data_IF_830271871867
#
_entry.id   IF_830271871867
#
_cell.length_a   1.000
_cell.length_b   1.000
_cell.length_c   1.000
_cell.angle_alpha   90.00
_cell.angle_beta   90.00
_cell.angle_gamma   90.00
#
_symmetry.space_group_name_H-M   'P 1'
#
loop_
_entity.id
_entity.type
_entity.pdbx_description
1 polymer ?
#
# COMPACT_ATOMS: atom_id res chain seq x y z
N UNK A 1 23.46 26.56 -30.54
CA UNK A 1 23.33 24.47 -30.86
C UNK A 1 22.60 24.29 -29.92
N UNK A 2 21.36 23.74 -29.98
CA UNK A 2 20.47 23.19 -29.43
C UNK A 2 20.43 22.40 -29.08
N UNK A 3 20.26 21.75 -27.73
CA UNK A 3 20.28 20.16 -27.10
C UNK A 3 19.19 19.42 -27.08
N UNK A 4 18.73 18.79 -27.92
CA UNK A 4 17.85 17.77 -27.57
C UNK A 4 17.95 17.26 -26.17
N UNK A 5 16.90 17.33 -25.21
CA UNK A 5 16.77 16.27 -24.35
C UNK A 5 15.85 15.33 -24.60
N UNK A 6 16.11 14.20 -25.19
CA UNK A 6 15.83 13.15 -25.31
C UNK A 6 14.94 12.53 -24.06
N UNK A 7 13.90 12.64 -23.96
CA UNK A 7 13.08 11.84 -23.15
C UNK A 7 12.38 10.67 -22.82
N UNK A 8 13.42 9.61 -22.29
CA UNK A 8 13.05 8.20 -22.15
C UNK A 8 11.90 8.15 -21.78
N UNK A 9 10.90 6.95 -22.03
CA UNK A 9 9.80 7.12 -21.65
C UNK A 9 10.16 5.49 -20.12
N UNK A 10 9.68 6.17 -19.03
CA UNK A 10 9.55 5.25 -17.77
C UNK A 10 8.59 4.23 -17.90
N UNK A 11 9.35 3.08 -18.28
CA UNK A 11 8.92 1.77 -18.30
C UNK A 11 8.07 1.49 -16.49
N UNK A 12 6.63 1.83 -16.61
CA UNK A 12 6.29 0.94 -15.54
C UNK A 12 5.96 -0.60 -15.66
N UNK A 13 7.27 -0.69 -14.47
CA UNK A 13 7.15 -2.23 -13.92
C UNK A 13 5.67 -2.33 -13.61
N UNK A 14 4.49 -2.92 -13.51
CA UNK A 14 3.59 -3.63 -13.26
C UNK A 14 3.83 -5.06 -12.76
N UNK A 15 3.84 -4.86 -11.77
CA UNK A 15 3.69 -5.66 -10.26
C UNK A 15 2.29 -6.76 -10.96
N UNK A 16 2.99 -7.64 -12.05
CA UNK A 16 1.97 -8.80 -12.06
C UNK A 16 2.09 -10.04 -11.30
N UNK A 17 1.44 -10.33 -10.10
CA UNK A 17 1.41 -11.17 -9.15
C UNK A 17 1.23 -12.40 -10.10
N UNK A 18 2.25 -13.15 -10.55
CA UNK A 18 2.31 -14.77 -10.61
C UNK A 18 2.02 -16.04 -9.45
N UNK A 19 0.79 -15.97 -9.46
CA UNK A 19 -0.09 -17.04 -8.81
C UNK A 19 0.68 -18.21 -8.95
N UNK A 20 1.78 -18.71 -8.64
CA UNK A 20 2.37 -20.39 -8.28
C UNK A 20 1.59 -20.88 -7.63
N UNK A 21 0.78 -22.26 -7.74
CA UNK A 21 -0.15 -22.61 -6.98
C UNK A 21 0.80 -23.43 -5.70
N UNK A 22 -0.13 -23.37 -4.46
CA UNK A 22 0.15 -24.88 -3.53
C UNK A 22 -0.91 -25.72 -3.91
N UNK A 23 -0.57 -26.90 -3.89
CA UNK A 23 -1.11 -28.55 -3.94
C UNK A 23 -2.46 -28.40 -3.29
N UNK A 24 -3.22 -27.83 -3.69
CA UNK A 24 -4.83 -28.86 -3.55
C UNK A 24 -5.35 -29.25 -4.18
N UNK A 25 -5.39 -30.65 -4.54
CA UNK A 25 -6.86 -31.22 -5.13
C UNK A 25 -7.59 -30.27 -6.30
N UNK A 26 -7.09 -30.08 -7.81
CA UNK A 26 -8.15 -29.28 -8.16
C UNK A 26 -9.20 -29.70 -8.94
N UNK A 27 -10.30 -29.40 -8.41
CA UNK A 27 -11.08 -30.12 -9.76
C UNK A 27 -11.14 -29.38 -11.00
N UNK A 28 -11.16 -30.20 -12.09
CA UNK A 28 -11.25 -29.36 -13.28
C UNK A 28 -12.27 -29.00 -13.62
N UNK A 29 -11.80 -26.82 -13.32
CA UNK A 29 -12.73 -26.07 -14.10
C UNK A 29 -12.35 -26.31 -15.58
N UNK A 30 -13.25 -26.59 -16.27
CA UNK A 30 -13.67 -26.64 -17.86
C UNK A 30 -12.40 -24.89 -18.04
N UNK A 31 -11.28 -25.27 -18.72
CA UNK A 31 -10.84 -23.68 -19.70
C UNK A 31 -12.12 -23.21 -20.45
N UNK A 32 -12.73 -22.53 -20.12
CA UNK A 32 -13.69 -21.50 -20.98
C UNK A 32 -12.59 -20.60 -21.95
N UNK A 33 -12.91 -20.85 -23.21
CA UNK A 33 -12.34 -20.20 -24.04
C UNK A 33 -11.93 -18.61 -23.92
N UNK A 34 -11.00 -18.09 -24.39
CA UNK A 34 -10.67 -16.38 -24.52
C UNK A 34 -11.98 -16.00 -24.67
N UNK A 35 -12.38 -14.93 -23.39
CA UNK A 35 -14.32 -14.18 -24.00
C UNK A 35 -13.80 -13.01 -24.75
N UNK A 36 -14.39 -13.18 -26.08
CA UNK A 36 -14.10 -12.24 -26.83
C UNK A 36 -14.20 -10.76 -26.61
N UNK A 37 -12.96 -10.32 -26.58
CA UNK A 37 -13.50 -8.32 -26.23
C UNK A 37 -14.33 -7.90 -26.29
N UNK A 38 -14.63 -6.52 -25.39
CA UNK A 38 -15.93 -6.18 -25.77
C UNK A 38 -15.27 -5.08 -27.36
N UNK A 39 -15.96 -4.39 -28.41
CA UNK A 39 -15.65 -3.44 -29.38
C UNK A 39 -16.80 -2.61 -29.42
N UNK A 40 -16.65 -1.33 -28.84
CA UNK A 40 -17.71 -0.33 -29.12
C UNK A 40 -17.10 1.13 -29.35
N UNK A 41 -17.45 2.29 -29.18
CA UNK A 41 -17.08 3.93 -29.45
C UNK A 41 -17.25 5.03 -28.13
N UNK A 42 -16.45 5.86 -27.69
CA UNK A 42 -16.31 6.91 -27.22
C UNK A 42 -18.19 7.23 -27.51
N UNK A 43 -19.03 7.85 -26.62
CA UNK A 43 -20.73 8.06 -27.02
C UNK A 43 -20.36 9.64 -26.77
N UNK A 44 -19.84 10.03 -25.94
CA UNK A 44 -19.50 11.58 -26.09
C UNK A 44 -18.30 11.76 -24.47
N UNK A 45 -18.05 13.04 -24.15
CA UNK A 45 -17.21 13.85 -22.83
C UNK A 45 -17.73 14.51 -22.68
N UNK A 46 -17.71 14.53 -20.97
CA UNK A 46 -18.41 15.28 -19.34
C UNK A 46 -17.19 16.43 -19.85
N UNK A 47 -17.63 17.32 -19.03
CA UNK A 47 -16.72 18.50 -18.53
C UNK A 47 -15.49 18.58 -17.99
N UNK A 48 -15.17 17.14 -17.56
CA UNK A 48 -13.97 17.05 -17.05
C UNK A 48 -13.08 16.04 -17.79
N UNK A 49 -13.63 16.31 -19.02
CA UNK A 49 -12.66 15.46 -19.98
C UNK A 49 -12.64 13.53 -19.81
N UNK A 50 -13.76 12.78 -19.23
CA UNK A 50 -14.19 11.77 -18.77
C UNK A 50 -14.91 11.27 -20.19
N UNK A 51 -14.41 10.06 -20.98
CA UNK A 51 -14.92 9.45 -22.31
C UNK A 51 -16.42 8.09 -21.74
N UNK A 52 -17.45 8.74 -21.99
CA UNK A 52 -18.28 7.70 -21.90
C UNK A 52 -18.61 6.42 -22.94
N UNK A 53 -18.63 5.30 -22.65
CA UNK A 53 -18.93 4.49 -23.85
C UNK A 53 -20.12 4.03 -24.53
N UNK A 54 -20.11 3.74 -25.46
CA UNK A 54 -21.68 3.02 -26.25
C UNK A 54 -21.83 1.99 -25.30
N UNK A 55 -21.69 1.46 -24.23
CA UNK A 55 -22.26 0.17 -24.11
C UNK A 55 -22.27 0.81 -22.07
N UNK A 56 -23.80 0.00 -22.35
CA UNK A 56 -24.45 -0.33 -21.25
C UNK A 56 -23.64 -1.02 -19.73
N UNK A 57 -23.79 -0.82 -18.45
CA UNK A 57 -23.14 -1.53 -17.17
C UNK A 57 -23.19 -2.82 -17.49
N UNK A 58 -24.25 -3.21 -17.68
CA UNK A 58 -24.84 -4.56 -18.10
C UNK A 58 -24.13 -5.73 -18.78
N UNK A 59 -24.17 -4.91 -20.24
CA UNK A 59 -23.42 -5.12 -21.52
C UNK A 59 -22.29 -5.92 -21.03
N UNK A 60 -21.42 -4.90 -20.46
CA UNK A 60 -20.15 -5.14 -19.99
C UNK A 60 -19.65 -5.83 -18.70
N UNK A 61 -20.31 -6.17 -18.13
CA UNK A 61 -20.51 -7.20 -17.18
C UNK A 61 -20.75 -8.66 -17.89
N UNK A 62 -22.22 -8.62 -18.58
CA UNK A 62 -22.04 -9.97 -19.02
C UNK A 62 -21.23 -10.23 -20.14
N UNK A 63 -20.05 -9.01 -20.89
CA UNK A 63 -19.52 -9.56 -21.35
C UNK A 63 -18.11 -9.50 -20.34
N UNK A 64 -18.24 -10.43 -19.25
CA UNK A 64 -17.32 -11.22 -18.32
C UNK A 64 -16.50 -10.13 -17.43
N UNK A 65 -16.45 -8.66 -17.17
CA UNK A 65 -15.49 -7.41 -16.57
C UNK A 65 -16.61 -7.02 -15.63
N UNK A 66 -15.80 -7.24 -14.24
CA UNK A 66 -15.97 -6.78 -13.39
C UNK A 66 -15.21 -6.18 -12.37
N UNK A 67 -15.74 -5.03 -11.38
CA UNK A 67 -14.79 -4.43 -10.38
C UNK A 67 -13.40 -5.08 -9.90
N UNK A 68 -12.26 -4.42 -10.00
CA UNK A 68 -10.86 -5.47 -9.62
C UNK A 68 -10.25 -6.37 -10.89
N UNK A 69 -11.02 -5.99 -11.77
CA UNK A 69 -9.83 -6.77 -13.07
C UNK A 69 -9.49 -5.77 -13.70
N UNK A 70 -8.05 -6.47 -13.94
CA UNK A 70 -7.44 -5.35 -15.08
C UNK A 70 -7.61 -5.57 -16.34
N UNK A 71 -7.49 -4.50 -17.36
CA UNK A 71 -8.11 -4.66 -18.95
C UNK A 71 -7.35 -3.78 -19.60
N UNK A 72 -7.11 -4.75 -20.58
CA UNK A 72 -5.94 -3.63 -21.90
C UNK A 72 -7.12 -3.13 -22.65
N UNK A 73 -6.67 -1.25 -23.22
CA UNK A 73 -7.71 -1.00 -24.13
C UNK A 73 -6.87 0.09 -24.67
N UNK A 74 -7.59 0.39 -26.04
CA UNK A 74 -7.06 0.36 -26.93
C UNK A 74 -8.69 1.70 -27.59
N UNK A 75 -8.00 2.94 -27.37
CA UNK A 75 -8.93 3.72 -27.60
C UNK A 75 -8.41 4.63 -28.75
N UNK A 76 -9.10 4.32 -30.39
CA UNK A 76 -8.46 5.16 -31.11
C UNK A 76 -6.86 4.60 -31.41
N UNK A 77 -6.03 5.50 -31.44
CA UNK A 77 -4.54 4.90 -31.54
C UNK A 77 -3.78 4.92 -30.32
N UNK A 78 -4.58 5.64 -28.62
CA UNK A 78 -4.03 5.44 -27.56
C UNK A 78 -4.23 3.76 -27.02
N UNK A 79 -3.08 3.33 -26.21
CA UNK A 79 -3.33 2.42 -25.74
C UNK A 79 -3.10 2.26 -24.42
N UNK A 80 -3.55 1.69 -23.12
CA UNK A 80 -3.41 1.36 -21.89
C UNK A 80 -3.83 0.47 -20.96
N UNK A 81 -3.67 -0.17 -19.98
CA UNK A 81 -3.65 -0.72 -19.11
C UNK A 81 -4.54 0.33 -18.17
N UNK A 82 -6.21 -0.20 -17.61
CA UNK A 82 -6.63 0.51 -16.44
C UNK A 82 -7.14 -0.88 -15.16
N UNK A 83 -7.51 -1.08 -13.96
CA UNK A 83 -8.64 -1.70 -13.53
C UNK A 83 -10.04 -1.06 -13.73
N UNK A 84 -11.47 -2.11 -13.78
CA UNK A 84 -12.32 -1.55 -13.76
C UNK A 84 -12.72 -1.37 -12.08
N UNK A 85 -13.27 -0.36 -12.44
CA UNK A 85 -13.61 0.22 -10.88
C UNK A 85 -15.29 0.68 -10.44
N UNK A 86 -15.73 1.17 -9.47
CA UNK A 86 -17.18 1.89 -9.70
C UNK A 86 -16.85 3.71 -9.16
N UNK A 87 -15.60 3.93 -8.47
CA UNK A 87 -15.71 5.51 -8.18
C UNK A 87 -13.91 5.86 -8.62
N UNK A 88 -13.96 6.88 -8.65
CA UNK A 88 -12.67 7.17 -9.35
C UNK A 88 -11.40 7.63 -8.46
N UNK A 89 -11.90 7.46 -6.92
CA UNK A 89 -11.09 7.18 -5.86
C UNK A 89 -10.64 5.81 -5.64
N UNK A 90 -10.94 5.16 -6.40
CA UNK A 90 -10.63 3.34 -6.51
C UNK A 90 -9.20 3.44 -7.07
N UNK A 91 -8.59 4.15 -7.82
CA UNK A 91 -7.55 4.04 -8.02
C UNK A 91 -6.58 5.95 -7.62
N UNK A 92 -5.47 5.63 -7.13
CA UNK A 92 -4.79 6.96 -7.29
C UNK A 92 -4.42 7.98 -8.20
N UNK A 93 -4.51 9.42 -7.81
CA UNK A 93 -4.90 10.19 -8.30
C UNK A 93 -4.00 10.22 -9.64
N UNK A 94 -3.86 10.86 -10.93
CA UNK A 94 -3.47 10.62 -12.43
C UNK A 94 -3.42 9.25 -13.28
N UNK A 95 -4.10 8.36 -12.30
CA UNK A 95 -4.22 7.03 -12.39
C UNK A 95 -5.36 6.58 -13.12
N UNK A 96 -5.08 5.92 -14.37
CA UNK A 96 -6.46 5.45 -15.74
C UNK A 96 -7.64 4.12 -14.76
N UNK A 97 -9.01 4.58 -15.20
CA UNK A 97 -9.49 3.85 -14.37
C UNK A 97 -10.63 3.26 -15.80
N UNK A 98 -11.31 2.09 -15.83
CA UNK A 98 -12.61 1.74 -16.28
C UNK A 98 -14.22 1.91 -15.16
N UNK A 99 -14.50 3.09 -15.11
CA UNK A 99 -15.43 3.28 -14.27
C UNK A 99 -16.71 2.58 -14.76
N UNK A 100 -17.08 1.81 -13.67
CA UNK A 100 -19.08 1.47 -13.91
C UNK A 100 -19.52 2.14 -13.02
N UNK A 101 -20.71 2.74 -13.30
CA UNK A 101 -22.09 3.44 -12.82
C UNK A 101 -23.24 3.45 -13.26
N UNK A 102 -24.19 3.91 -12.54
CA UNK A 102 -25.47 3.66 -13.45
C UNK A 102 -25.93 4.48 -14.83
N UNK A 103 -24.66 5.04 -15.04
CA UNK A 103 -24.96 5.75 -15.83
C UNK A 103 -24.12 5.39 -17.45
N UNK A 104 -23.73 4.33 -16.90
CA UNK A 104 -22.74 3.26 -18.03
C UNK A 104 -21.33 3.13 -17.75
N UNK A 105 -20.76 2.74 -19.16
CA UNK A 105 -19.09 2.12 -18.88
C UNK A 105 -18.27 3.76 -19.19
N UNK A 106 -17.12 4.44 -18.60
CA UNK A 106 -16.11 5.39 -18.72
C UNK A 106 -15.24 5.56 -18.37
N UNK A 107 -14.10 5.91 -19.39
CA UNK A 107 -12.81 5.62 -19.02
C UNK A 107 -12.65 6.69 -18.38
N UNK A 108 -11.28 7.06 -17.33
CA UNK A 108 -11.19 8.43 -16.70
C UNK A 108 -9.54 8.65 -16.21
N UNK A 109 -9.17 9.51 -16.08
CA UNK A 109 -8.03 9.85 -15.07
C UNK A 109 -8.75 10.34 -13.56
N UNK A 110 -7.98 10.10 -12.56
CA UNK A 110 -8.52 10.09 -11.21
C UNK A 110 -8.03 11.20 -11.05
N UNK A 111 -8.60 12.84 -11.13
CA UNK A 111 -7.94 14.05 -10.91
C UNK A 111 -6.82 14.74 -12.15
N UNK A 112 -7.38 14.04 -13.35
CA UNK A 112 -6.90 14.22 -15.03
C UNK A 112 -8.54 14.26 -15.28
N UNK A 113 -7.40 14.59 -16.73
CA UNK A 113 -8.48 14.74 -18.20
C UNK A 113 -8.40 13.60 -19.05
N UNK A 114 -9.13 12.50 -19.22
CA UNK A 114 -8.54 11.59 -20.06
C UNK A 114 -8.47 11.92 -21.57
N UNK A 115 -9.80 12.86 -22.31
CA UNK A 115 -9.77 13.02 -23.29
C UNK A 115 -8.85 13.50 -23.83
N UNK A 116 -7.95 14.54 -23.28
CA UNK A 116 -6.63 15.72 -23.64
C UNK A 116 -5.79 14.95 -23.95
N UNK A 117 -5.36 13.60 -22.85
CA UNK A 117 -4.03 12.63 -22.69
C UNK A 117 -4.69 11.86 -23.92
N UNK A 118 -5.52 11.75 -24.69
CA UNK A 118 -5.45 10.26 -24.83
C UNK A 118 -5.66 10.77 -26.50
N UNK A 119 -6.21 11.87 -26.82
CA UNK A 119 -7.32 12.38 -27.99
C UNK A 119 -8.00 11.83 -28.63
N UNK A 120 -8.80 11.44 -27.35
CA UNK A 120 -9.89 10.42 -27.88
C UNK A 120 -11.15 11.90 -27.90
N UNK A 121 -12.54 11.34 -29.08
CA UNK A 121 -13.36 12.07 -29.42
C UNK A 121 -14.52 10.91 -28.92
N UNK A 122 -15.76 11.98 -29.27
CA UNK A 122 -16.94 11.09 -29.77
C UNK A 122 -17.10 10.21 -31.10
N UNK A 123 -16.88 8.84 -31.23
CA UNK A 123 -16.96 8.43 -32.20
C UNK A 123 -15.20 7.54 -32.27
N UNK A 124 -14.69 7.86 -31.38
CA UNK A 124 -13.50 7.21 -31.17
C UNK A 124 -13.69 5.85 -31.22
N UNK A 125 -13.33 4.53 -31.90
CA UNK A 125 -13.14 3.13 -31.71
C UNK A 125 -12.85 2.54 -31.04
N UNK A 126 -13.09 1.63 -30.19
CA UNK A 126 -12.57 1.34 -28.58
C UNK A 126 -12.80 -0.25 -28.10
N UNK A 127 -11.43 -0.59 -28.15
CA UNK A 127 -11.60 -2.12 -27.86
C UNK A 127 -11.25 -2.33 -26.57
N UNK A 128 -11.58 -3.12 -25.99
CA UNK A 128 -11.43 -4.08 -24.37
C UNK A 128 -10.92 -5.51 -24.23
N UNK A 129 -9.82 -5.71 -23.60
CA UNK A 129 -10.00 -7.10 -23.24
C UNK A 129 -9.36 -7.33 -22.03
N UNK A 130 -9.69 -8.70 -21.58
CA UNK A 130 -8.95 -8.95 -20.42
C UNK A 130 -7.87 -9.39 -20.29
N UNK A 131 -7.40 -8.69 -19.37
CA UNK A 131 -5.45 -8.76 -18.86
C UNK A 131 -5.29 -9.23 -18.05
N UNK A 132 -6.32 -9.14 -16.74
CA UNK A 132 -5.95 -10.07 -15.24
C UNK A 132 -7.05 -9.87 -14.90
N UNK A 133 -8.13 -10.90 -14.76
CA UNK A 133 -8.99 -11.38 -13.82
C UNK A 133 -9.14 -11.06 -12.29
N UNK A 134 -9.70 -10.49 -11.56
CA UNK A 134 -9.50 -10.00 -10.05
C UNK A 134 -7.96 -9.28 -10.05
N UNK A 135 -7.36 -9.31 -11.18
CA UNK A 135 -5.62 -8.58 -10.67
C UNK A 135 -5.89 -7.31 -10.19
N UNK A 136 -6.45 -6.64 -10.10
CA UNK A 136 -6.94 -5.27 -8.68
C UNK A 136 -8.07 -5.50 -7.65
N UNK A 137 -8.24 -7.09 -7.62
CA UNK A 137 -9.59 -7.06 -6.48
C UNK A 137 -8.68 -6.62 -5.17
N UNK A 138 -7.86 -6.80 -4.89
CA UNK A 138 -7.49 -6.78 -3.36
C UNK A 138 -7.41 -5.36 -3.19
N UNK A 139 -6.74 -4.33 -4.05
CA UNK A 139 -6.77 -2.93 -4.24
C UNK A 139 -8.10 -2.48 -4.00
N UNK A 140 -8.63 -2.83 -5.37
CA UNK A 140 -10.20 -2.36 -5.00
C UNK A 140 -10.96 -2.78 -3.83
N UNK A 141 -11.19 -3.93 -2.82
CA UNK A 141 -11.68 -4.08 -1.83
C UNK A 141 -10.97 -3.51 -0.78
N UNK A 142 -9.78 -3.05 -0.79
CA UNK A 142 -9.27 -2.30 0.31
C UNK A 142 -9.70 -0.57 0.23
N UNK A 143 -10.35 -0.18 -0.81
CA UNK A 143 -10.45 1.02 -0.95
C UNK A 143 -12.19 1.03 -0.91
N UNK A 144 -12.65 0.03 -0.94
CA UNK A 144 -14.30 0.01 -0.29
C UNK A 144 -14.35 -0.19 1.11
N UNK A 145 -13.67 -0.30 2.18
CA UNK A 145 -13.08 -0.38 3.04
C UNK A 145 -13.46 1.05 3.83
N UNK A 146 -14.44 1.50 5.25
CA UNK A 146 -14.71 2.10 5.73
C UNK A 146 -14.11 2.15 7.36
N UNK A 147 -13.86 3.01 7.55
CA UNK A 147 -13.42 3.28 8.75
C UNK A 147 -14.02 4.15 9.46
N UNK A 148 -14.52 3.75 11.10
CA UNK A 148 -15.51 4.85 12.02
C UNK A 148 -13.98 5.93 12.50
N UNK A 149 -14.50 7.47 12.90
CA UNK A 149 -13.44 8.65 13.28
C UNK A 149 -14.16 8.67 14.79
N UNK A 150 -15.35 7.54 14.84
CA UNK A 150 -15.70 7.98 16.48
C UNK A 150 -15.06 6.84 17.53
N UNK A 151 -14.49 7.54 18.82
CA UNK A 151 -13.70 6.43 19.62
C UNK A 151 -14.71 5.66 20.35
N UNK A 152 -15.99 5.52 20.77
CA UNK A 152 -16.68 4.98 20.55
C UNK A 152 -17.38 3.88 20.03
N UNK A 153 -16.88 3.03 19.01
CA UNK A 153 -17.26 2.91 17.79
C UNK A 153 -15.98 1.37 18.14
N UNK A 154 -15.29 1.77 18.87
CA UNK A 154 -13.97 1.08 19.13
C UNK A 154 -13.95 0.37 20.68
N UNK A 155 -13.35 -1.11 20.16
CA UNK A 155 -13.06 -1.73 21.85
C UNK A 155 -12.59 -1.28 23.00
N UNK A 156 -11.11 -0.28 22.43
CA UNK A 156 -10.12 0.12 23.30
C UNK A 156 -9.50 0.87 22.89
N UNK A 157 -9.04 2.39 23.51
CA UNK A 157 -7.84 2.87 22.82
C UNK A 157 -6.62 2.47 21.93
N UNK A 158 -6.00 1.24 21.98
CA UNK A 158 -5.08 0.96 20.96
C UNK A 158 -5.96 0.70 20.39
N UNK A 159 -7.05 -0.18 20.05
CA UNK A 159 -7.66 -0.36 18.69
C UNK A 159 -7.92 0.92 17.56
N UNK A 160 -8.30 1.59 18.96
CA UNK A 160 -8.75 3.02 18.07
C UNK A 160 -7.91 4.17 17.44
N UNK A 161 -6.44 3.70 18.08
CA UNK A 161 -5.04 4.65 17.45
C UNK A 161 -4.38 3.53 16.90
N UNK A 162 -5.10 2.29 16.43
CA UNK A 162 -3.75 1.25 15.99
C UNK A 162 -2.52 1.16 16.76
N UNK A 163 -2.68 1.15 17.86
CA UNK A 163 -1.45 1.35 19.02
C UNK A 163 -1.10 -0.08 19.16
N UNK A 164 -0.15 -0.52 19.19
CA UNK A 164 0.74 -2.23 19.58
C UNK A 164 1.77 -2.65 19.92
N UNK A 165 2.25 -3.36 20.71
CA UNK A 165 3.36 -4.07 20.68
C UNK A 165 3.78 -5.12 19.59
N UNK A 166 4.75 -4.96 18.30
CA UNK A 166 4.86 -5.65 17.53
C UNK A 166 5.69 -6.88 18.25
N UNK A 167 4.97 -8.20 18.23
CA UNK A 167 6.09 -9.60 18.91
C UNK A 167 5.90 -10.48 17.52
N UNK A 168 7.11 -10.86 16.70
CA UNK A 168 7.09 -11.52 15.59
C UNK A 168 8.38 -12.01 15.72
N UNK A 169 8.54 -12.69 15.76
CA UNK A 169 10.10 -13.79 15.52
C UNK A 169 10.62 -13.22 16.70
N UNK A 170 11.71 -13.21 16.71
CA UNK A 170 12.97 -12.82 18.03
C UNK A 170 12.76 -11.54 18.37
N UNK A 171 12.34 -10.34 18.23
CA UNK A 171 11.67 -9.28 18.87
C UNK A 171 11.09 -9.33 20.15
N UNK A 172 12.28 -9.09 20.88
CA UNK A 172 11.76 -8.58 22.22
C UNK A 172 10.75 -8.34 22.48
N UNK A 173 9.80 -8.67 23.92
CA UNK A 173 8.90 -7.42 24.12
C UNK A 173 9.39 -6.20 25.14
N UNK A 174 8.20 -5.21 24.55
CA UNK A 174 8.60 -4.24 24.88
C UNK A 174 10.01 -3.14 24.04
N UNK A 175 9.95 -3.37 23.16
CA UNK A 175 10.84 -3.43 21.97
C UNK A 175 10.65 -2.71 20.95
N UNK A 176 9.93 -3.11 20.34
CA UNK A 176 8.77 -2.05 19.18
C UNK A 176 7.59 -2.22 19.10
N UNK A 177 6.96 -1.32 19.03
CA UNK A 177 5.55 -0.53 18.61
C UNK A 177 5.14 -0.39 17.21
N UNK A 178 3.93 -0.05 16.96
CA UNK A 178 3.39 0.49 16.04
C UNK A 178 1.69 1.33 15.98
N UNK A 179 1.84 2.35 15.95
CA UNK A 179 0.64 2.96 15.68
C UNK A 179 0.12 4.26 14.77
N UNK A 180 -1.11 4.77 14.63
CA UNK A 180 -1.47 6.24 13.80
C UNK A 180 -0.45 6.78 14.10
N UNK A 181 -0.27 8.62 13.67
CA UNK A 181 0.12 9.50 14.08
C UNK A 181 0.05 9.68 15.51
N UNK A 182 0.77 9.95 16.07
CA UNK A 182 0.37 10.89 17.25
C UNK A 182 0.22 12.80 17.52
N UNK A 183 0.56 13.15 15.97
CA UNK A 183 0.49 15.07 16.24
C UNK A 183 -0.25 15.41 15.20
N UNK A 184 -0.67 14.59 14.01
CA UNK A 184 -1.59 14.97 12.86
C UNK A 184 -3.05 15.31 13.77
N UNK A 185 -3.69 16.27 13.19
CA UNK A 185 -5.22 16.46 13.73
C UNK A 185 -5.83 15.09 13.51
N UNK A 186 -5.56 14.47 13.46
CA UNK A 186 -6.88 13.22 13.58
C UNK A 186 -7.34 12.96 14.75
N UNK A 187 -8.25 12.30 15.09
CA UNK A 187 -9.22 12.04 16.06
C UNK A 187 -8.61 11.42 17.39
N UNK A 188 -7.42 10.26 16.30
CA UNK A 188 -6.91 9.51 16.89
C UNK A 188 -5.92 9.79 18.01
N UNK A 189 -4.98 11.36 17.65
CA UNK A 189 -4.24 11.66 17.87
C UNK A 189 -3.38 11.76 19.05
N UNK A 190 -4.34 11.92 20.14
CA UNK A 190 -4.69 12.50 21.41
C UNK A 190 -4.66 11.09 22.33
N UNK A 191 -5.15 9.80 21.57
CA UNK A 191 -5.18 8.25 22.27
C UNK A 191 -4.11 7.90 21.80
N UNK A 192 -3.38 7.95 20.62
CA UNK A 192 -1.67 7.37 20.34
C UNK A 192 -0.90 8.14 21.55
N UNK A 193 -1.03 9.13 21.37
CA UNK A 193 -0.15 10.47 22.31
C UNK A 193 0.02 9.57 23.81
N UNK A 194 -1.25 9.34 24.71
CA UNK A 194 -1.30 8.95 25.46
C UNK A 194 -0.60 7.42 25.60
N UNK A 195 -0.96 6.50 25.02
CA UNK A 195 -0.73 5.58 24.69
C UNK A 195 1.00 5.07 24.75
N UNK A 196 1.82 5.84 23.90
CA UNK A 196 2.94 6.71 23.73
C UNK A 196 3.95 6.89 25.18
N UNK A 197 3.18 7.55 25.69
CA UNK A 197 2.98 7.93 27.29
C UNK A 197 3.10 6.66 28.01
N UNK A 198 2.24 6.53 28.45
CA UNK A 198 1.78 5.24 28.97
C UNK A 198 2.90 3.42 28.95
N UNK A 199 3.34 3.30 27.73
CA UNK A 199 4.34 1.73 27.26
C UNK A 199 5.76 3.06 27.80
N UNK A 200 5.67 4.15 28.09
CA UNK A 200 7.01 4.67 28.02
C UNK A 200 8.14 4.28 27.00
N UNK A 201 7.40 4.91 25.79
CA UNK A 201 8.01 4.76 24.14
C UNK A 201 9.33 5.68 24.32
N UNK A 202 10.76 5.59 24.20
CA UNK A 202 11.75 6.28 24.24
C UNK A 202 12.71 7.02 22.77
N UNK A 203 11.58 6.15 21.63
CA UNK A 203 12.63 6.94 20.47
C UNK A 203 11.55 6.52 19.40
N UNK A 204 10.94 7.38 18.15
CA UNK A 204 10.20 7.11 17.07
C UNK A 204 10.87 6.96 15.65
N UNK A 205 10.19 6.44 15.25
CA UNK A 205 10.19 6.78 13.43
C UNK A 205 9.01 7.37 12.61
N UNK A 206 9.45 8.50 12.41
CA UNK A 206 7.96 9.45 11.92
C UNK A 206 7.96 9.30 10.31
N UNK A 207 7.54 8.14 9.88
CA UNK A 207 7.73 7.91 8.01
C UNK A 207 6.68 8.73 7.70
N UNK A 208 5.56 9.80 8.74
CA UNK A 208 4.64 10.56 7.53
C UNK A 208 4.80 12.07 7.39
N UNK A 209 5.89 12.36 8.46
CA UNK A 209 5.83 14.45 8.34
C UNK A 209 7.06 14.72 8.47
N UNK A 210 7.64 15.84 7.53
CA UNK A 210 8.48 16.29 7.96
C UNK A 210 8.62 16.98 9.51
N UNK A 211 10.00 17.13 10.01
CA UNK A 211 9.98 18.29 11.11
C UNK A 211 8.93 19.19 11.18
N UNK A 212 9.27 19.99 9.81
CA UNK A 212 8.13 21.25 9.92
C UNK A 212 7.07 21.15 10.09
N UNK A 213 6.33 19.91 8.89
CA UNK A 213 4.86 20.12 9.39
C UNK A 213 4.43 19.36 10.69
N UNK A 214 5.21 18.62 11.26
CA UNK A 214 4.64 17.94 12.70
C UNK A 214 5.00 19.04 13.81
N UNK A 215 5.62 20.06 13.76
CA UNK A 215 5.58 21.20 14.48
C UNK A 215 4.67 22.02 14.35
N UNK A 216 3.73 22.25 13.53
CA UNK A 216 2.63 22.99 13.70
C UNK A 216 1.33 22.12 14.36
N UNK A 217 1.62 20.84 15.09
CA UNK A 217 0.61 20.65 15.63
C UNK A 217 1.10 19.73 16.75
N UNK A 218 2.90 19.86 17.08
CA UNK A 218 3.80 19.31 17.92
C UNK A 218 3.23 19.52 19.55
N UNK A 219 2.35 20.62 19.94
CA UNK A 219 2.03 21.22 21.29
C UNK A 219 0.83 20.34 21.56
N UNK A 220 0.33 19.61 20.47
CA UNK A 220 -1.65 18.74 21.09
C UNK A 220 -0.35 17.54 21.35
N UNK A 221 0.84 17.48 21.66
CA UNK A 221 1.79 15.58 21.34
C UNK A 221 2.47 16.14 22.43
N UNK A 222 2.63 17.11 23.56
CA UNK A 222 3.34 16.76 24.72
C UNK A 222 4.81 15.72 25.06
N UNK A 223 4.24 14.45 25.06
CA UNK A 223 5.27 13.45 25.48
C UNK A 223 6.15 13.62 24.20
N UNK A 224 5.26 13.35 23.00
CA UNK A 224 6.34 12.89 21.73
C UNK A 224 7.21 14.01 21.45
N UNK A 225 6.63 15.87 21.77
CA UNK A 225 7.29 16.78 21.87
C UNK A 225 8.92 16.32 22.28
N UNK A 226 8.45 16.14 24.00
CA UNK A 226 9.63 15.70 24.32
C UNK A 226 10.91 15.10 23.66
N UNK A 227 10.26 13.94 23.37
CA UNK A 227 11.60 12.69 22.26
C UNK A 227 11.85 13.46 21.61
N UNK A 228 11.15 14.39 20.59
CA UNK A 228 11.34 15.13 19.08
C UNK A 228 12.30 16.20 19.81
N UNK A 229 12.48 17.17 20.70
CA UNK A 229 12.95 18.01 21.46
C UNK A 229 14.58 17.31 21.61
N UNK A 230 15.03 16.15 22.35
CA UNK A 230 16.22 15.33 22.28
C UNK A 230 16.72 14.66 21.04
N UNK A 231 16.26 15.12 20.24
CA UNK A 231 16.52 14.27 19.04
C UNK A 231 16.24 12.38 18.60
N UNK A 232 14.94 12.40 19.94
CA UNK A 232 15.12 10.68 20.12
C UNK A 232 13.54 10.37 18.96
N UNK A 233 13.37 11.24 17.88
CA UNK A 233 12.78 11.15 16.68
C UNK A 233 13.04 11.37 15.25
N UNK A 234 13.26 10.62 14.17
CA UNK A 234 13.50 11.03 12.86
C UNK A 234 12.24 11.49 12.36
N UNK A 235 12.29 12.42 11.66
CA UNK A 235 11.44 12.58 10.45
C UNK A 235 11.31 12.87 9.54
N UNK A 236 10.41 11.69 8.41
CA UNK A 236 11.36 11.29 6.85
C UNK A 236 10.26 11.64 6.06
N UNK A 237 9.33 12.28 6.25
CA UNK A 237 8.15 12.44 5.03
C UNK A 237 8.04 11.66 4.15
N UNK A 238 8.32 10.43 4.18
CA UNK A 238 8.66 9.49 2.97
C UNK A 238 6.96 9.37 1.93
N UNK A 239 6.84 8.96 1.27
CA UNK A 239 6.01 8.68 -0.01
C UNK A 239 5.50 7.49 0.29
N UNK A 240 4.56 6.98 -0.23
CA UNK A 240 3.90 5.37 -0.65
C UNK A 240 4.32 4.50 -1.27
N UNK A 241 5.44 4.96 -2.33
CA UNK A 241 5.47 4.11 -3.15
C UNK A 241 6.95 3.47 -2.78
N UNK A 242 7.37 2.06 -2.19
CA UNK A 242 8.40 1.43 -1.65
C UNK A 242 8.91 1.40 -3.21
N UNK A 243 9.05 1.26 -4.18
CA UNK A 243 10.32 1.43 -5.14
C UNK A 243 11.33 2.65 -5.57
N UNK A 244 10.48 3.74 -5.14
CA UNK A 244 11.04 5.31 -5.24
C UNK A 244 12.34 5.20 -4.68
N UNK A 245 13.48 5.76 -5.22
CA UNK A 245 14.36 6.14 -4.48
C UNK A 245 14.58 7.03 -3.53
N UNK A 246 13.51 7.37 -3.13
CA UNK A 246 13.28 8.40 -2.19
C UNK A 246 13.06 8.20 -0.70
N UNK A 247 12.01 7.23 -1.23
CA UNK A 247 11.80 5.87 0.23
C UNK A 247 12.70 5.38 0.15
N UNK A 248 13.66 4.71 -0.67
CA UNK A 248 14.35 3.58 -0.41
C UNK A 248 15.60 4.65 0.85
N UNK A 249 16.08 5.83 0.12
CA UNK A 249 16.99 6.41 1.39
C UNK A 249 16.33 6.88 2.36
N UNK A 250 15.26 7.28 2.42
CA UNK A 250 14.30 7.20 4.09
C UNK A 250 14.24 6.16 4.42
N UNK A 251 14.01 4.98 4.40
CA UNK A 251 14.45 3.25 4.60
C UNK A 251 15.57 3.04 5.16
N UNK A 252 16.46 3.47 4.65
CA UNK A 252 17.96 3.38 5.33
C UNK A 252 17.94 4.43 6.79
N UNK A 253 17.72 5.64 6.75
CA UNK A 253 17.67 6.41 7.58
C UNK A 253 16.97 6.17 8.74
N UNK A 254 15.58 5.50 8.45
CA UNK A 254 14.85 5.17 9.51
C UNK A 254 15.76 4.07 10.21
N UNK A 255 16.24 2.57 9.16
CA UNK A 255 17.06 1.58 10.05
C UNK A 255 18.01 1.96 10.76
N UNK A 256 18.85 2.93 10.25
CA UNK A 256 19.77 3.38 11.13
C UNK A 256 19.76 3.81 12.08
N UNK A 257 18.70 4.71 12.47
CA UNK A 257 17.95 5.45 13.72
C UNK A 257 17.78 4.94 14.29
N UNK A 258 17.26 3.24 14.65
CA UNK A 258 17.24 2.46 15.25
C UNK A 258 17.82 1.61 16.15
N UNK A 259 18.91 1.35 14.77
CA UNK A 259 20.38 0.57 15.44
C UNK A 259 21.44 1.52 16.39
N UNK A 260 21.60 3.66 15.55
CA UNK A 260 21.75 4.12 16.64
C UNK A 260 21.62 3.88 18.03
N UNK A 261 20.18 4.69 17.91
CA UNK A 261 19.81 4.92 19.46
C UNK A 261 19.60 3.74 20.26
N UNK A 262 19.74 2.67 20.21
CA UNK A 262 19.85 1.41 20.98
C UNK A 262 18.86 1.93 22.24
N UNK A 263 17.92 1.98 21.92
CA UNK A 263 16.68 2.41 22.76
C UNK A 263 16.03 1.14 23.22
N UNK A 264 15.48 1.12 24.21
CA UNK A 264 14.83 0.13 24.96
C UNK A 264 13.48 0.07 24.14
N UNK A 265 12.85 1.28 23.55
CA UNK A 265 11.21 1.06 22.78
C UNK A 265 11.41 1.91 21.81
N UNK A 266 10.87 1.00 20.60
CA UNK A 266 10.95 2.07 19.45
C UNK A 266 9.19 2.18 19.05
N UNK A 267 8.91 3.49 18.36
CA UNK A 267 7.45 3.12 17.79
C UNK A 267 7.69 3.81 16.46
N UNK A 268 7.06 2.84 15.43
CA UNK A 268 7.38 2.71 13.91
C UNK A 268 5.90 3.95 13.44
N UNK A 269 5.47 4.63 12.89
CA UNK A 269 4.19 5.38 12.76
C UNK A 269 4.12 5.81 11.55
N UNK A 270 3.12 6.22 10.91
CA UNK A 270 2.67 7.06 9.51
C UNK A 270 1.45 7.54 9.94
N UNK A 271 0.64 7.93 8.97
CA UNK A 271 -1.06 8.72 9.69
C UNK A 271 -1.40 7.76 9.94
N UNK A 272 -1.68 6.12 9.52
CA UNK A 272 -2.96 5.31 10.24
C UNK A 272 -1.46 4.00 10.63
N UNK A 273 -0.43 4.20 10.83
CA UNK A 273 0.06 3.01 11.35
C UNK A 273 -0.24 1.55 10.55
N UNK A 274 -0.73 1.61 9.28
CA UNK A 274 -1.19 0.75 8.38
C UNK A 274 -0.09 0.55 7.52
N UNK A 275 0.25 1.02 6.29
CA UNK A 275 0.75 0.89 4.85
C UNK A 275 2.34 0.91 5.57
N UNK A 276 2.83 2.33 5.18
CA UNK A 276 4.48 2.56 5.17
C UNK A 276 4.82 2.51 6.85
N UNK A 277 4.24 2.09 7.99
CA UNK A 277 4.61 1.27 9.42
C UNK A 277 4.49 0.00 9.01
N UNK A 278 3.27 -0.46 8.25
CA UNK A 278 3.29 -2.25 8.41
C UNK A 278 4.31 -2.64 7.10
N UNK A 279 4.63 -1.82 6.62
CA UNK A 279 5.83 -2.52 5.30
C UNK A 279 7.37 -2.53 6.05
N UNK A 280 7.93 -1.47 6.80
CA UNK A 280 8.30 -0.78 7.68
C UNK A 280 8.47 -2.16 8.33
N UNK A 281 7.26 -2.55 9.69
CA UNK A 281 7.21 -3.21 10.68
C UNK A 281 7.84 -4.53 9.63
N UNK A 282 7.19 -5.07 8.58
CA UNK A 282 8.01 -6.22 8.18
C UNK A 282 8.65 -6.54 7.36
N UNK A 283 9.52 -5.62 7.47
CA UNK A 283 11.24 -5.90 6.92
C UNK A 283 11.65 -6.11 8.68
N UNK A 284 11.21 -5.48 9.74
CA UNK A 284 12.06 -5.79 10.67
C UNK A 284 11.53 -7.39 11.47
N UNK A 285 10.28 -7.48 11.38
CA UNK A 285 10.00 -8.43 11.71
C UNK A 285 10.78 -9.73 10.65
N UNK A 286 10.98 -10.00 9.55
CA UNK A 286 11.34 -10.72 8.71
C UNK A 286 12.94 -10.71 8.67
N UNK A 287 13.51 -9.68 9.39
CA UNK A 287 14.82 -9.32 10.16
C UNK A 287 15.67 -10.03 11.06
N UNK A 288 14.27 -10.17 12.09
CA UNK A 288 14.26 -10.56 13.36
C UNK A 288 13.58 -12.27 13.12
N UNK A 289 13.60 -13.14 12.11
CA UNK A 289 13.57 -14.44 12.29
C UNK A 289 11.89 -14.90 12.29
N UNK A 290 10.81 -13.63 11.56
CA UNK A 290 9.70 -14.17 11.91
C UNK A 290 9.08 -14.72 10.83
N UNK A 291 7.95 -15.46 10.37
CA UNK A 291 7.36 -16.12 9.65
C UNK A 291 6.54 -15.70 8.68
N UNK A 292 5.97 -15.91 7.87
CA UNK A 292 5.18 -15.13 6.71
C UNK A 292 3.93 -15.15 7.41
N UNK A 293 3.35 -15.85 8.21
CA UNK A 293 2.24 -16.24 9.03
C UNK A 293 2.25 -14.96 10.02
N UNK A 294 3.23 -14.93 10.43
CA UNK A 294 2.84 -13.94 11.95
C UNK A 294 3.58 -12.31 11.00
N UNK A 295 4.19 -12.09 9.86
CA UNK A 295 4.01 -10.82 9.28
C UNK A 295 2.71 -10.62 8.82
N UNK A 296 2.16 -11.58 8.08
CA UNK A 296 0.64 -11.64 7.70
C UNK A 296 -0.24 -11.02 8.80
N UNK A 297 -0.21 -11.37 10.16
CA UNK A 297 -1.34 -11.37 11.37
C UNK A 297 -0.87 -9.68 11.86
N UNK A 298 0.77 -9.68 11.62
CA UNK A 298 0.74 -8.19 12.43
C UNK A 298 -0.46 -7.09 11.37
N UNK A 299 0.31 -7.27 9.68
CA UNK A 299 -0.20 -6.36 8.98
C UNK A 299 -1.31 -6.65 8.93
N UNK A 300 -2.07 -7.43 8.92
CA UNK A 300 -3.72 -7.59 9.29
C UNK A 300 -4.43 -6.96 10.09
N UNK A 301 -3.70 -6.94 11.68
CA UNK A 301 -3.86 -6.50 12.14
C UNK A 301 -4.39 -4.89 12.34
N UNK A 302 -3.88 -4.19 11.77
CA UNK A 302 -4.49 -2.61 11.11
C UNK A 302 -5.92 -2.58 10.23
N UNK A 303 -6.11 -3.89 9.86
CA UNK A 303 -7.57 -4.04 8.82
C UNK A 303 -8.28 -4.71 9.87
N UNK A 304 -8.18 -5.41 10.73
CA UNK A 304 -9.16 -6.14 11.62
C UNK A 304 -9.11 -4.96 12.98
N UNK A 305 -8.39 -4.04 13.43
CA UNK A 305 -8.88 -2.38 14.37
C UNK A 305 -9.53 -1.69 13.33
N UNK A 306 -8.98 -1.09 12.24
CA UNK A 306 -9.73 -0.08 11.72
C UNK A 306 -11.11 -0.65 10.91
N UNK A 307 -11.25 -1.56 10.38
CA UNK A 307 -12.40 -2.27 9.46
C UNK A 307 -13.09 -3.29 9.84
N UNK A 308 -12.45 -4.26 10.66
CA UNK A 308 -13.27 -5.26 11.38
C UNK A 308 -13.64 -6.46 10.27
N UNK A 309 -12.34 -6.78 9.73
CA UNK A 309 -11.96 -7.58 9.21
C UNK A 309 -11.40 -8.82 9.49
N UNK A 310 -12.38 -9.71 9.34
CA UNK A 310 -11.69 -11.31 10.42
C UNK A 310 -10.74 -11.98 9.81
N UNK A 311 -10.13 -12.52 10.80
CA UNK A 311 -9.26 -13.39 10.63
C UNK A 311 -9.87 -15.14 10.14
N UNK A 312 -9.18 -15.51 9.41
CA UNK A 312 -10.09 -17.15 8.37
C UNK A 312 -11.18 -16.87 7.22
N UNK A 313 -11.37 -15.04 7.02
CA UNK A 313 -12.07 -15.07 5.78
C UNK A 313 -11.32 -14.62 4.50
N UNK A 314 -12.02 -15.24 3.19
CA UNK A 314 -11.54 -14.64 1.97
C UNK A 314 -10.82 -13.23 1.78
N UNK A 315 -11.69 -12.37 2.53
CA UNK A 315 -11.05 -10.72 2.52
C UNK A 315 -10.05 -10.75 3.13
N UNK A 316 -9.62 -11.31 4.76
CA UNK A 316 -8.05 -11.30 5.58
C UNK A 316 -7.03 -11.60 3.99
N UNK A 317 -7.40 -13.05 3.77
CA UNK A 317 -6.57 -13.96 3.07
C UNK A 317 -5.59 -12.84 1.91
N UNK A 318 -6.86 -12.34 1.03
CA UNK A 318 -6.79 -11.52 0.01
C UNK A 318 -5.94 -10.15 0.45
N UNK A 319 -6.14 -9.26 1.41
CA UNK A 319 -5.61 -8.35 2.16
C UNK A 319 -4.20 -8.72 2.05
N UNK A 320 -4.16 -9.75 3.30
CA UNK A 320 -2.81 -9.91 3.51
C UNK A 320 -2.03 -10.49 2.74
N UNK A 321 -2.48 -11.06 1.50
CA UNK A 321 -1.86 -11.55 0.37
C UNK A 321 -0.41 -10.28 -0.13
N UNK A 322 -1.25 -8.70 -0.03
CA UNK A 322 -0.84 -7.48 -0.51
C UNK A 322 1.17 -7.24 0.25
N UNK A 323 0.75 -7.74 1.15
CA UNK A 323 2.10 -7.30 2.35
C UNK A 323 3.34 -8.58 1.85
N UNK A 324 2.56 -9.93 1.41
CA UNK A 324 3.38 -11.21 1.06
C UNK A 324 3.69 -10.78 -0.50
N UNK A 325 3.06 -10.18 -1.22
CA UNK A 325 3.39 -10.07 -2.77
C UNK A 325 4.24 -8.83 -2.86
N UNK A 326 4.18 -8.00 -1.97
CA UNK A 326 5.37 -7.01 -1.47
C UNK A 326 7.05 -7.62 -0.94
N UNK A 327 6.66 -8.78 -0.27
CA UNK A 327 7.95 -9.81 0.13
C UNK A 327 8.87 -10.34 -1.12
N UNK A 328 7.52 -10.77 -2.09
CA UNK A 328 7.94 -11.21 -3.41
C UNK A 328 8.61 -10.32 -4.24
N UNK A 329 7.62 -9.41 -4.39
CA UNK A 329 8.22 -8.37 -5.27
C UNK A 329 9.97 -7.73 -5.24
N UNK A 330 10.37 -7.58 -3.42
CA UNK A 330 11.46 -7.53 -3.21
C UNK A 330 12.54 -8.49 -3.24
N UNK A 331 11.74 -9.73 -3.73
CA UNK A 331 12.94 -10.99 -4.12
C UNK A 331 12.61 -10.97 -5.54
N UNK A 332 12.65 -10.04 -6.27
CA UNK A 332 12.60 -10.39 -7.70
C UNK A 332 11.31 -10.93 -8.80
N UNK A 333 10.00 -11.02 -8.15
CA UNK A 333 9.15 -11.66 -8.22
C UNK A 333 9.11 -13.18 -7.85
N UNK A 334 10.50 -13.81 -7.43
CA UNK A 334 10.70 -15.59 -6.81
C UNK A 334 9.79 -15.63 -5.56
N UNK A 335 9.36 -16.58 -5.38
CA UNK A 335 8.48 -16.96 -4.47
C UNK A 335 9.87 -17.24 -3.00
N UNK A 336 9.02 -16.72 -1.82
CA UNK A 336 9.10 -15.93 -0.34
C UNK A 336 8.57 -17.31 0.32
N UNK A 337 9.26 -18.03 1.25
CA UNK A 337 8.59 -18.91 2.29
C UNK A 337 9.68 -18.39 3.80
N UNK A 338 9.25 -18.79 5.02
CA UNK A 338 9.64 -18.72 6.17
C UNK A 338 11.04 -19.31 6.16
N UNK A 339 11.37 -20.38 5.17
CA UNK A 339 13.14 -20.74 5.23
C UNK A 339 13.79 -19.41 4.60
N UNK A 340 13.31 -18.89 3.73
CA UNK A 340 14.03 -17.74 2.84
C UNK A 340 13.91 -15.92 3.24
N UNK A 341 12.23 -16.16 4.03
CA UNK A 341 11.91 -14.50 4.45
C UNK A 341 13.26 -13.49 4.73
N UNK A 342 13.80 -14.02 6.10
CA UNK A 342 15.05 -13.28 6.57
C UNK A 342 15.96 -12.69 5.53
N UNK A 343 16.50 -13.75 4.63
CA UNK A 343 17.17 -13.67 3.75
C UNK A 343 16.95 -13.12 2.56
N UNK A 344 16.19 -12.96 2.16
CA UNK A 344 15.23 -12.17 1.37
C UNK A 344 15.53 -10.76 1.73
N UNK A 345 14.85 -10.67 2.60
CA UNK A 345 14.94 -9.17 3.31
C UNK A 345 16.33 -8.78 3.66
N UNK A 346 17.17 -9.29 4.18
CA UNK A 346 18.45 -8.73 4.68
C UNK A 346 19.38 -8.65 3.06
N UNK A 347 18.89 -9.21 2.23
CA UNK A 347 20.08 -8.99 0.82
C UNK A 347 19.08 -7.84 0.19
N UNK A 348 17.66 -7.22 -0.12
CA UNK A 348 17.24 -6.25 -0.27
C UNK A 348 17.90 -4.90 0.62
N UNK A 349 17.61 -5.00 2.12
CA UNK A 349 18.48 -3.85 3.15
C UNK A 349 19.85 -3.57 2.47
N UNK A 350 20.49 -4.76 2.28
CA UNK A 350 21.91 -4.47 1.61
C UNK A 350 21.51 -3.98 0.12
N UNK A 351 21.15 -4.47 -0.30
CA UNK A 351 21.82 -4.07 -1.95
C UNK A 351 20.90 -3.26 -2.54
N UNK A 352 19.92 -2.92 -2.05
CA UNK A 352 18.95 -1.51 -2.77
C UNK A 352 18.83 -0.39 -1.53
N UNK A 353 18.64 -1.09 -0.36
CA UNK A 353 18.32 0.15 0.81
C UNK A 353 19.73 0.99 1.18
N UNK A 354 21.18 -0.38 0.93
CA UNK A 354 22.34 0.07 1.07
C UNK A 354 22.88 0.03 2.33
N UNK A 355 22.30 -0.77 3.38
CA UNK A 355 22.62 -0.94 4.66
C UNK A 355 23.87 -1.60 4.82
N UNK A 356 24.92 -1.77 5.76
CA UNK A 356 26.11 -2.19 5.75
C UNK A 356 25.85 -3.16 6.68
N UNK A 357 26.63 -4.52 6.75
CA UNK A 357 26.43 -5.20 8.16
C UNK A 357 26.31 -4.92 9.02
N UNK A 358 27.15 -4.24 9.87
CA UNK A 358 27.29 -3.55 11.00
C UNK A 358 26.11 -2.87 11.43
N UNK A 359 25.73 -2.03 10.14
CA UNK A 359 24.34 -1.40 10.88
C UNK A 359 23.22 -2.27 10.77
N UNK A 360 23.39 -3.83 10.18
CA UNK A 360 21.88 -4.26 10.45
C UNK A 360 22.06 -5.28 11.25
N UNK A 361 23.34 -5.33 11.65
CA UNK A 361 23.77 -6.19 13.03
C UNK A 361 22.91 -5.11 14.12
N UNK A 362 23.37 -3.97 14.13
CA UNK A 362 22.92 -3.07 14.98
C UNK A 362 21.49 -2.79 15.35
N UNK A 363 20.95 -2.68 13.71
CA UNK A 363 19.26 -2.95 14.22
C UNK A 363 18.47 -4.12 14.71
N UNK A 364 19.11 -5.35 14.32
CA UNK A 364 18.84 -7.19 14.86
C UNK A 364 18.92 -6.68 16.58
N UNK A 365 20.37 -6.04 16.96
CA UNK A 365 20.72 -5.81 18.73
C UNK A 365 19.67 -5.16 19.48
N UNK A 366 19.27 -4.13 18.27
CA UNK A 366 18.59 -2.97 19.20
C UNK A 366 17.01 -3.57 19.61
N UNK A 367 16.28 -4.44 18.43
CA UNK A 367 15.08 -4.74 18.69
C UNK A 367 15.34 -6.67 19.35
N UNK A 368 16.28 -7.35 19.69
CA UNK A 368 16.14 -8.67 20.30
C UNK A 368 16.82 -8.36 21.63
#
# INVERSE_FOLDING_TARGET
>A
MKKQVLVMPIALLFIASLFAASCATVKKVSAESPRAGVQTTVSSIDKYGNCALSITQDEFTAAGFEPGDIVSIKAGAFAFDAPVCTNYSDVDNGKYLVRLSKGGVSFAINMGNFAKTSGAAAGTPVAVAMKGKGAYLADYKIRQLKKSENRSDYASDEVFANFREVKAGGIASGRLYRSCNPVYGDARAPYAEKLIQANGIKAAVNLADSRESAWKHIDEAPYYKSLAERGDVVFLNMGVSFADEDFIKKLHDALVFIGEKKSASYLVHCNEGKDRAGYVCALLEALCGATLDEIKADYMTSFENYFGVKKGTEQYDMIGGVIIGTLVSINGGRSVTDRNVGKVVENYLRTKVGLTREELAAVRAALQ
#
